data_IF_312802415649
#
_entry.id   IF_312802415649
#
_cell.length_a   1.000
_cell.length_b   1.000
_cell.length_c   1.000
_cell.angle_alpha   90.00
_cell.angle_beta   90.00
_cell.angle_gamma   90.00
#
_symmetry.space_group_name_H-M   'P 1'
#
loop_
_entity.id
_entity.type
_entity.pdbx_description
1 polymer ?
#
# COMPACT_ATOMS: atom_id res chain seq x y z
N UNK A 1 31.82 48.44 -7.70
CA UNK A 1 31.92 49.12 -7.34
C UNK A 1 32.96 48.94 -6.05
N UNK A 2 34.38 49.10 -5.77
CA UNK A 2 35.08 48.18 -5.07
C UNK A 2 34.79 48.45 -3.42
N UNK A 3 35.09 47.79 -2.18
CA UNK A 3 35.42 48.07 -1.34
C UNK A 3 35.67 46.97 -0.51
N UNK A 4 37.22 47.18 -0.57
CA UNK A 4 38.04 47.11 1.06
C UNK A 4 38.26 46.12 2.07
N UNK A 5 38.77 45.41 1.66
CA UNK A 5 39.62 44.39 2.96
C UNK A 5 40.39 44.64 3.78
N UNK A 6 39.65 44.96 5.43
CA UNK A 6 40.73 45.31 6.24
C UNK A 6 40.86 44.12 6.90
N UNK A 7 42.43 43.75 6.87
CA UNK A 7 43.10 42.48 7.87
C UNK A 7 43.48 42.99 8.39
N UNK A 8 42.55 42.97 10.14
CA UNK A 8 43.62 42.51 11.39
C UNK A 8 43.88 41.19 11.81
N UNK A 9 45.03 40.94 11.94
CA UNK A 9 46.15 40.01 12.60
C UNK A 9 45.41 39.67 14.11
N UNK A 10 45.23 38.56 14.76
CA UNK A 10 45.25 38.12 15.56
C UNK A 10 45.29 36.43 16.17
N UNK A 11 45.71 36.37 16.68
CA UNK A 11 46.68 35.37 17.15
C UNK A 11 46.45 33.64 17.06
N UNK A 12 47.31 33.02 16.55
CA UNK A 12 46.90 31.48 16.52
C UNK A 12 46.10 30.77 17.68
N UNK A 13 44.78 30.64 16.80
CA UNK A 13 44.11 30.19 17.23
C UNK A 13 43.12 28.96 16.73
N UNK A 14 42.77 27.78 17.09
CA UNK A 14 42.67 26.90 16.31
C UNK A 14 41.12 27.48 15.74
N UNK A 15 40.80 27.10 14.43
CA UNK A 15 38.98 27.96 14.11
C UNK A 15 38.18 26.03 14.12
N UNK A 16 38.13 25.97 15.26
CA UNK A 16 36.72 25.03 14.98
C UNK A 16 35.62 25.20 13.82
N UNK A 17 35.99 24.77 12.70
CA UNK A 17 34.72 25.50 11.91
C UNK A 17 33.51 24.41 12.14
N UNK A 18 32.71 24.13 12.87
CA UNK A 18 31.63 23.55 13.52
C UNK A 18 30.94 23.56 12.24
N UNK A 19 30.69 22.44 11.10
CA UNK A 19 30.09 22.31 10.34
C UNK A 19 28.29 21.99 10.65
N UNK A 20 27.86 22.72 10.84
CA UNK A 20 26.56 22.36 11.01
C UNK A 20 26.26 21.51 10.34
N UNK A 21 26.03 20.41 10.21
CA UNK A 21 25.39 19.35 9.28
C UNK A 21 23.65 19.76 9.48
N UNK A 22 22.92 19.98 9.16
CA UNK A 22 21.69 19.85 9.60
C UNK A 22 21.28 18.96 8.49
N UNK A 23 20.56 18.02 9.46
CA UNK A 23 20.11 16.68 9.06
C UNK A 23 19.13 17.00 8.48
N UNK A 24 18.76 17.07 7.50
CA UNK A 24 17.20 17.19 7.26
C UNK A 24 16.83 16.00 7.11
N UNK A 25 16.25 15.72 7.96
CA UNK A 25 15.59 14.15 7.87
C UNK A 25 14.77 14.08 6.49
N UNK A 26 15.99 13.10 5.95
CA UNK A 26 15.07 12.83 4.59
C UNK A 26 13.47 11.26 4.92
N UNK A 27 12.68 12.73 5.16
CA UNK A 27 11.21 11.97 5.33
C UNK A 27 11.17 10.82 4.13
N UNK A 28 11.60 9.91 4.35
CA UNK A 28 10.75 8.88 3.09
C UNK A 28 9.23 9.59 3.21
N UNK A 29 8.72 9.94 2.24
CA UNK A 29 7.57 10.03 2.08
C UNK A 29 7.00 8.52 1.63
N UNK A 30 6.68 7.72 2.86
CA UNK A 30 6.02 6.27 2.01
C UNK A 30 5.03 6.56 0.93
N UNK A 31 4.67 5.97 0.15
CA UNK A 31 3.86 5.76 -1.19
C UNK A 31 2.39 6.21 -0.43
N UNK A 32 1.27 6.39 -1.15
CA UNK A 32 -0.28 6.13 -0.50
C UNK A 32 -0.53 5.44 -0.34
N UNK A 33 -1.22 4.98 0.75
CA UNK A 33 -2.44 3.93 1.68
C UNK A 33 -3.51 3.81 0.81
N UNK A 34 -3.75 2.67 0.28
CA UNK A 34 -5.49 2.11 0.21
C UNK A 34 -5.44 1.15 0.81
N UNK A 35 -6.81 0.40 1.09
CA UNK A 35 -7.40 -0.16 1.77
C UNK A 35 -8.24 -1.46 0.84
N UNK A 36 -8.25 -2.54 1.03
CA UNK A 36 -9.29 -3.40 -0.22
C UNK A 36 -9.97 -4.16 1.41
N UNK A 37 -10.67 -3.43 1.85
CA UNK A 37 -11.96 -4.43 2.40
C UNK A 37 -12.95 -5.80 1.89
N UNK A 38 -12.83 -7.02 2.42
CA UNK A 38 -13.36 -7.38 2.02
C UNK A 38 -14.08 -8.85 2.83
N UNK A 39 -15.40 -9.79 2.74
CA UNK A 39 -16.42 -10.27 3.60
C UNK A 39 -15.40 -11.04 4.30
N UNK A 40 -14.04 -11.48 3.85
CA UNK A 40 -13.09 -12.29 4.86
C UNK A 40 -11.55 -11.76 5.78
N UNK A 41 -12.17 -10.38 5.37
CA UNK A 41 -11.08 -8.97 6.15
C UNK A 41 -10.70 -8.57 5.21
N UNK A 42 -9.68 -7.69 5.78
CA UNK A 42 -8.89 -6.01 5.14
C UNK A 42 -7.05 -6.46 5.14
N UNK A 43 -6.79 -5.85 3.85
CA UNK A 43 -5.53 -5.69 3.61
C UNK A 43 -5.13 -4.35 3.36
N UNK A 44 -3.88 -3.78 3.23
CA UNK A 44 -3.10 -2.51 2.94
C UNK A 44 -2.55 -3.05 1.79
N UNK A 45 -2.26 -2.35 0.91
CA UNK A 45 -1.58 -1.46 -0.09
C UNK A 45 -0.64 -0.47 0.03
N UNK A 46 0.71 -0.50 -0.17
CA UNK A 46 1.16 0.91 -0.21
C UNK A 46 1.41 0.96 -1.87
N UNK A 47 1.33 2.00 -2.65
CA UNK A 47 1.49 2.35 -3.96
C UNK A 47 3.03 2.94 -3.83
N UNK A 48 3.15 2.57 -5.17
CA UNK A 48 4.69 2.76 -5.85
C UNK A 48 4.29 4.33 -6.32
N UNK A 49 4.40 5.51 -6.12
CA UNK A 49 3.61 6.83 -6.46
C UNK A 49 5.00 7.02 -7.14
N UNK A 50 6.27 6.92 -6.81
CA UNK A 50 7.56 7.87 -7.42
C UNK A 50 7.73 6.72 -9.03
N UNK A 51 7.48 5.30 -8.60
CA UNK A 51 8.07 4.15 -9.34
C UNK A 51 6.92 4.06 -10.56
N UNK A 52 5.69 3.96 -10.22
CA UNK A 52 4.75 3.69 -11.50
C UNK A 52 3.84 5.55 -11.65
N UNK A 53 4.21 6.31 -11.43
CA UNK A 53 3.16 7.86 -11.12
C UNK A 53 2.27 7.57 -12.19
N UNK A 54 1.73 7.28 -13.30
CA UNK A 54 0.85 7.53 -14.33
C UNK A 54 0.06 6.05 -14.05
N UNK A 55 0.70 4.84 -13.29
CA UNK A 55 -0.48 3.55 -13.21
C UNK A 55 -1.30 4.05 -11.58
N UNK A 56 -0.01 4.70 -10.69
CA UNK A 56 -0.70 4.90 -9.82
C UNK A 56 -2.15 6.17 -9.90
N UNK A 57 -1.74 7.42 -10.50
CA UNK A 57 -2.76 7.79 -10.85
C UNK A 57 -4.10 7.70 -11.06
N UNK A 58 -3.48 6.72 -12.21
CA UNK A 58 -4.97 5.91 -13.01
C UNK A 58 -5.38 4.80 -12.08
N UNK A 59 -4.85 3.70 -11.14
CA UNK A 59 -5.31 3.16 -10.07
C UNK A 59 -6.17 4.34 -9.20
N UNK A 60 -6.00 5.37 -8.37
CA UNK A 60 -6.32 6.23 -8.02
C UNK A 60 -7.57 7.10 -8.49
N UNK A 61 -7.86 7.22 -9.44
CA UNK A 61 -8.65 8.15 -10.20
C UNK A 61 -10.22 6.44 -10.05
N UNK A 62 -9.78 5.47 -10.23
CA UNK A 62 -11.34 4.59 -9.92
C UNK A 62 -11.48 4.63 -8.48
N UNK A 63 -10.54 4.20 -7.49
CA UNK A 63 -10.60 4.60 -6.47
C UNK A 63 -11.51 5.85 -6.08
N UNK A 64 -11.30 7.14 -6.49
CA UNK A 64 -11.57 8.30 -5.63
C UNK A 64 -13.17 7.82 -6.42
N UNK A 65 -13.44 7.59 -7.34
CA UNK A 65 -14.49 7.51 -7.70
C UNK A 65 -15.61 6.27 -7.21
N UNK A 66 -15.10 5.76 -6.25
CA UNK A 66 -15.50 4.33 -6.07
C UNK A 66 -15.85 3.35 -7.25
N UNK A 67 -15.19 3.51 -7.90
CA UNK A 67 -15.53 2.26 -9.12
C UNK A 67 -15.00 1.04 -9.12
N UNK A 68 -14.21 0.62 -7.81
CA UNK A 68 -13.99 -0.81 -7.32
C UNK A 68 -14.65 -0.71 -6.02
N UNK A 69 -15.67 -0.33 -5.94
CA UNK A 69 -16.71 -0.48 -4.35
C UNK A 69 -17.46 -1.74 -5.04
N UNK A 70 -17.89 -2.92 -4.13
CA UNK A 70 -18.50 -3.65 -4.94
C UNK A 70 -18.29 -4.44 -5.95
N UNK A 71 -16.74 -4.26 -6.61
CA UNK A 71 -16.47 -5.34 -7.52
C UNK A 71 -15.96 -6.49 -6.74
N UNK A 72 -15.57 -7.30 -7.67
CA UNK A 72 -14.77 -8.81 -6.73
C UNK A 72 -14.21 -9.47 -7.72
N UNK A 73 -13.32 -10.03 -7.17
CA UNK A 73 -12.40 -11.06 -7.22
C UNK A 73 -12.65 -12.14 -8.58
N UNK A 74 -12.23 -11.91 -9.94
CA UNK A 74 -13.19 -12.60 -10.96
C UNK A 74 -12.10 -13.51 -11.50
N UNK A 75 -10.90 -13.62 -10.87
CA UNK A 75 -10.18 -14.39 -11.64
C UNK A 75 -9.19 -14.74 -10.46
N UNK A 76 -9.07 -15.84 -9.92
CA UNK A 76 -8.04 -16.38 -8.88
C UNK A 76 -7.58 -17.45 -9.22
N UNK A 77 -5.99 -17.89 -9.33
CA UNK A 77 -5.61 -18.62 -9.86
C UNK A 77 -4.03 -18.89 -8.99
N UNK A 78 -4.21 -20.13 -8.22
CA UNK A 78 -3.48 -20.94 -7.77
C UNK A 78 -2.20 -20.90 -7.95
N UNK A 79 -1.14 -20.02 -6.74
CA UNK A 79 0.27 -20.24 -6.33
C UNK A 79 0.29 -19.11 -7.68
N UNK A 80 -0.08 -18.22 -8.43
CA UNK A 80 -0.27 -17.13 -9.46
C UNK A 80 -0.99 -15.85 -9.20
N UNK A 81 -1.91 -15.21 -9.46
CA UNK A 81 -2.47 -14.02 -8.93
C UNK A 81 -4.21 -13.99 -8.71
N UNK A 82 -4.44 -13.50 -8.10
CA UNK A 82 -5.56 -12.81 -7.56
C UNK A 82 -5.81 -11.78 -8.32
N UNK A 83 -6.98 -11.29 -9.28
CA UNK A 83 -7.41 -10.53 -10.52
C UNK A 83 -8.65 -10.29 -10.13
N UNK A 84 -8.50 -8.59 -10.10
CA UNK A 84 -10.02 -7.92 -9.70
C UNK A 84 -10.16 -6.73 -10.31
N UNK A 85 -11.14 -6.02 -10.14
CA UNK A 85 -11.48 -4.21 -10.47
C UNK A 85 -12.10 -4.43 -11.67
N UNK A 86 -12.17 -5.62 -12.74
CA UNK A 86 -13.06 -5.10 -13.92
C UNK A 86 -14.74 -5.33 -14.21
N UNK A 87 -15.27 -5.94 -12.83
CA UNK A 87 -16.76 -6.25 -12.93
C UNK A 87 -17.38 -6.09 -11.43
N UNK A 88 -18.91 -5.00 -11.83
CA UNK A 88 -19.83 -5.61 -10.80
C UNK A 88 -21.11 -6.42 -10.72
N UNK A 89 -21.22 -6.91 -9.68
CA UNK A 89 -22.81 -7.86 -10.14
C UNK A 89 -23.79 -7.20 -9.69
N UNK A 90 -24.82 -6.96 -10.51
CA UNK A 90 -26.02 -6.35 -10.72
C UNK A 90 -27.13 -7.37 -10.59
N UNK A 91 -28.25 -7.14 -9.95
CA UNK A 91 -29.22 -8.03 -9.54
C UNK A 91 -29.69 -7.96 -10.59
N UNK A 92 -30.52 -9.52 -11.40
CA UNK A 92 -31.45 -9.10 -12.03
C UNK A 92 -30.46 -8.94 -13.41
N UNK A 93 -29.69 -8.40 -13.57
CA UNK A 93 -28.82 -7.89 -14.65
C UNK A 93 -27.53 -9.23 -14.95
N UNK A 94 -26.87 -9.28 -13.65
CA UNK A 94 -25.67 -10.20 -13.86
C UNK A 94 -24.25 -9.53 -13.50
N UNK A 95 -22.69 -9.95 -14.23
CA UNK A 95 -21.97 -9.34 -14.63
C UNK A 95 -21.97 -8.19 -15.00
N UNK A 96 -21.77 -6.38 -14.36
CA UNK A 96 -21.77 -5.43 -15.72
C UNK A 96 -19.84 -5.41 -15.33
N UNK A 97 -19.71 -4.53 -16.41
CA UNK A 97 -18.63 -3.83 -16.45
C UNK A 97 -18.29 -2.71 -15.70
N UNK A 98 -16.92 -2.41 -15.16
CA UNK A 98 -16.42 -1.11 -14.69
C UNK A 98 -16.46 -0.08 -15.88
N UNK A 99 -16.75 0.73 -15.80
CA UNK A 99 -16.50 1.82 -17.15
C UNK A 99 -14.58 1.84 -17.06
N UNK A 100 -14.08 2.09 -18.03
CA UNK A 100 -13.14 1.94 -18.35
C UNK A 100 -12.42 3.64 -18.72
N UNK A 101 -11.21 4.37 -18.30
CA UNK A 101 -10.92 5.34 -18.50
C UNK A 101 -9.64 4.75 -19.88
N UNK A 102 -8.97 5.86 -20.76
CA UNK A 102 -8.15 5.40 -21.73
C UNK A 102 -6.83 4.65 -21.26
N UNK A 103 -6.60 3.58 -21.92
CA UNK A 103 -5.54 2.86 -21.49
C UNK A 103 -4.00 4.05 -21.07
N UNK A 104 -3.04 3.14 -20.22
CA UNK A 104 -2.08 4.25 -19.93
C UNK A 104 -0.87 3.40 -19.99
N UNK A 105 0.49 4.14 -20.33
CA UNK A 105 1.49 3.65 -21.06
C UNK A 105 2.27 2.80 -20.13
N UNK A 106 3.08 1.68 -20.27
CA UNK A 106 3.29 0.82 -19.15
C UNK A 106 4.86 1.38 -18.47
N UNK A 107 4.77 1.21 -17.28
CA UNK A 107 5.68 1.78 -16.36
C UNK A 107 5.91 0.46 -15.69
N UNK A 108 6.70 -0.59 -16.51
CA UNK A 108 7.49 -1.71 -15.85
C UNK A 108 8.53 -1.48 -15.67
N UNK A 109 9.11 -1.88 -13.88
CA UNK A 109 10.37 -1.44 -13.48
C UNK A 109 10.82 -2.02 -12.12
N UNK A 110 9.49 -2.54 -11.53
CA UNK A 110 10.19 -3.45 -10.62
C UNK A 110 9.20 -4.96 -11.04
N UNK A 111 9.95 -5.78 -10.35
CA UNK A 111 9.70 -7.18 -10.49
C UNK A 111 8.26 -7.98 -10.12
N UNK A 112 7.47 -8.65 -10.64
CA UNK A 112 6.25 -8.99 -9.97
C UNK A 112 6.64 -10.59 -9.03
N UNK A 113 7.25 -9.77 -7.65
CA UNK A 113 7.41 -10.49 -7.26
C UNK A 113 5.95 -11.00 -5.85
N UNK A 114 5.92 -12.11 -5.55
CA UNK A 114 5.00 -12.32 -4.31
C UNK A 114 4.41 -11.23 -3.79
N UNK A 115 3.41 -10.78 -3.40
CA UNK A 115 2.82 -9.53 -2.48
C UNK A 115 2.80 -8.08 -3.15
N UNK A 116 3.03 -8.30 -4.84
CA UNK A 116 3.10 -6.93 -5.51
C UNK A 116 1.96 -6.63 -5.79
N UNK A 117 1.20 -5.36 -6.18
CA UNK A 117 -0.28 -5.64 -7.05
C UNK A 117 0.91 -4.51 -8.44
N UNK A 118 0.03 -5.13 -9.58
CA UNK A 118 0.16 -5.32 -10.90
C UNK A 118 -0.83 -4.69 -11.42
N UNK A 119 -1.02 -4.40 -13.16
CA UNK A 119 -1.76 -4.31 -13.45
C UNK A 119 -2.32 -4.89 -14.68
N UNK A 120 -3.24 -5.20 -14.95
CA UNK A 120 -3.55 -6.06 -16.31
C UNK A 120 -3.25 -5.81 -17.40
N UNK A 121 -3.43 -6.02 -18.29
CA UNK A 121 -3.07 -5.81 -19.60
C UNK A 121 -3.32 -6.41 -21.16
N UNK A 122 -4.07 -6.14 -22.14
CA UNK A 122 -3.90 -6.87 -23.11
C UNK A 122 -2.61 -7.66 -23.75
N UNK A 123 -2.51 -9.24 -23.61
CA UNK A 123 -1.31 -10.05 -24.48
C UNK A 123 -1.71 -9.35 -25.37
N UNK A 124 0.40 -9.00 -25.88
CA UNK A 124 0.56 -8.23 -26.92
C UNK A 124 1.11 -6.59 -27.24
N UNK A 125 0.40 -6.46 -26.03
CA UNK A 125 -0.21 -4.82 -26.24
C UNK A 125 0.36 -4.24 -24.58
N UNK A 126 1.45 -3.71 -24.84
CA UNK A 126 2.03 -3.35 -23.55
C UNK A 126 1.59 -2.17 -22.68
N UNK A 127 0.82 -1.36 -23.47
CA UNK A 127 -0.06 0.18 -23.19
C UNK A 127 -1.30 0.24 -23.42
N UNK A 128 -1.98 -0.83 -22.97
CA UNK A 128 -3.13 -1.57 -23.22
C UNK A 128 -4.10 -1.50 -21.56
N UNK A 129 -3.60 -0.81 -20.24
CA UNK A 129 -3.68 -1.53 -19.08
C UNK A 129 -4.82 -0.40 -19.16
N UNK A 130 -5.58 -0.96 -17.82
CA UNK A 130 -7.44 0.00 -17.89
C UNK A 130 -7.59 0.12 -16.02
N UNK A 131 -8.04 -0.54 -15.72
CA UNK A 131 -8.96 -0.91 -14.25
C UNK A 131 -8.52 -2.03 -13.91
N UNK A 132 -8.36 -3.04 -14.53
CA UNK A 132 -7.76 -4.23 -13.92
C UNK A 132 -6.37 -4.05 -13.55
N UNK A 133 -6.66 -5.01 -12.32
CA UNK A 133 -5.13 -5.32 -11.62
C UNK A 133 -4.84 -6.44 -10.78
N UNK A 134 -4.11 -7.08 -10.42
CA UNK A 134 -3.59 -8.22 -9.80
C UNK A 134 -2.82 -8.21 -8.58
N UNK A 135 -2.96 -8.84 -7.78
CA UNK A 135 -2.36 -9.56 -6.41
C UNK A 135 -1.52 -10.67 -7.01
N UNK A 136 0.10 -10.30 -6.94
CA UNK A 136 0.96 -11.86 -6.97
C UNK A 136 0.88 -12.71 -5.83
N UNK A 137 0.37 -14.02 -6.01
CA UNK A 137 0.45 -14.90 -5.01
C UNK A 137 1.62 -15.56 -5.07
N UNK A 138 2.94 -15.91 -5.83
CA UNK A 138 3.79 -16.18 -5.97
C UNK A 138 4.42 -15.03 -6.91
N UNK A 139 6.03 -15.78 -6.79
CA UNK A 139 6.67 -15.16 -7.79
C UNK A 139 6.99 -14.97 -9.11
N UNK A 140 6.07 -14.35 -9.53
CA UNK A 140 5.84 -14.11 -11.19
C UNK A 140 6.84 -13.58 -11.98
N UNK A 141 8.28 -13.55 -12.03
CA UNK A 141 9.35 -13.20 -12.64
C UNK A 141 8.89 -13.68 -14.39
N UNK A 142 8.25 -14.45 -14.93
CA UNK A 142 7.80 -14.78 -16.14
C UNK A 142 7.11 -13.36 -16.49
N UNK A 143 6.35 -12.63 -15.94
CA UNK A 143 5.38 -11.82 -16.36
C UNK A 143 6.66 -10.45 -16.20
N UNK A 144 7.59 -10.27 -15.95
CA UNK A 144 8.64 -9.06 -16.47
C UNK A 144 9.25 -8.94 -17.48
N UNK A 145 8.86 -10.28 -18.75
CA UNK A 145 9.49 -10.01 -20.13
C UNK A 145 8.29 -10.45 -20.81
N UNK A 146 6.91 -10.89 -20.13
CA UNK A 146 5.55 -10.87 -21.20
C UNK A 146 5.67 -9.61 -21.55
N UNK A 147 5.31 -9.32 -22.78
CA UNK A 147 4.34 -7.89 -23.54
C UNK A 147 4.93 -6.65 -22.83
N UNK A 148 6.52 -6.59 -22.69
CA UNK A 148 7.34 -5.65 -22.19
C UNK A 148 6.99 -5.24 -20.36
N UNK A 149 6.56 -6.42 -20.04
CA UNK A 149 6.83 -6.72 -18.04
C UNK A 149 5.42 -5.88 -17.82
N UNK A 150 4.58 -6.58 -16.77
CA UNK A 150 3.36 -5.92 -16.10
C UNK A 150 3.78 -5.04 -14.90
N UNK A 151 3.34 -3.69 -15.52
CA UNK A 151 3.66 -2.71 -14.20
C UNK A 151 3.66 -3.03 -12.39
N UNK A 152 4.20 -3.10 -11.95
CA UNK A 152 3.85 -3.20 -10.38
C UNK A 152 3.55 -1.92 -10.30
N UNK A 153 2.89 -1.55 -8.84
CA UNK A 153 2.58 -0.72 -9.31
C UNK A 153 2.36 -0.11 -7.42
N UNK A 154 2.47 -1.07 -6.85
CA UNK A 154 1.78 -1.35 -5.11
C UNK A 154 2.10 -2.67 -4.59
N UNK A 155 2.38 -2.60 -3.25
CA UNK A 155 2.68 -4.04 -2.87
C UNK A 155 1.79 -4.24 -1.25
N UNK A 156 1.76 -5.10 -0.75
CA UNK A 156 0.84 -5.73 0.25
C UNK A 156 1.75 -5.52 1.60
N UNK A 157 1.16 -4.72 2.58
CA UNK A 157 1.93 -4.52 3.22
C UNK A 157 1.50 -5.28 5.12
N UNK A 158 2.97 -5.54 5.95
CA UNK A 158 2.72 -6.28 6.70
C UNK A 158 2.10 -7.53 6.94
N UNK A 159 0.96 -8.46 7.62
CA UNK A 159 0.40 -9.25 7.50
C UNK A 159 -0.97 -9.49 6.44
N UNK A 160 -0.65 -8.19 5.66
CA UNK A 160 -2.05 -8.64 4.73
C UNK A 160 -2.05 -9.61 3.62
N UNK A 161 -0.63 -10.35 3.37
CA UNK A 161 -0.63 -11.87 3.00
C UNK A 161 -1.58 -12.77 3.45
N UNK A 162 -1.58 -12.49 4.49
CA UNK A 162 -2.73 -13.53 5.53
C UNK A 162 -4.03 -13.61 4.83
N UNK A 163 -4.39 -12.15 4.79
CA UNK A 163 -5.89 -12.32 3.71
C UNK A 163 -5.82 -12.77 2.60
N UNK A 164 -5.05 -12.40 1.63
CA UNK A 164 -4.62 -12.68 0.24
C UNK A 164 -4.45 -13.95 -0.04
N UNK A 165 -3.72 -14.73 0.88
CA UNK A 165 -3.97 -16.42 0.72
C UNK A 165 -5.39 -16.54 1.42
N UNK A 166 -6.00 -16.44 2.16
CA UNK A 166 -7.04 -16.39 2.55
C UNK A 166 -8.20 -16.55 1.00
N UNK A 167 -7.90 -15.61 0.41
CA UNK A 167 -8.50 -15.35 -0.89
C UNK A 167 -8.30 -16.56 -1.53
N UNK A 168 -6.98 -17.00 -1.74
CA UNK A 168 -6.44 -17.87 -2.71
C UNK A 168 -7.27 -19.15 -2.38
N UNK A 169 -7.24 -19.24 -0.99
CA UNK A 169 -7.50 -20.70 -0.62
C UNK A 169 -9.09 -20.71 -1.14
N UNK A 170 -9.87 -20.18 -1.37
CA UNK A 170 -11.19 -20.18 -1.27
C UNK A 170 -11.70 -21.05 -2.38
N UNK A 171 -12.54 -21.71 -2.56
CA UNK A 171 -13.28 -22.35 -3.46
C UNK A 171 -13.84 -21.43 -4.66
N UNK A 172 -13.54 -21.72 -5.93
CA UNK A 172 -13.74 -20.96 -7.44
C UNK A 172 -14.71 -21.62 -7.74
N UNK A 173 -15.55 -21.02 -8.57
CA UNK A 173 -16.83 -21.26 -9.67
C UNK A 173 -16.44 -20.36 -10.83
N UNK A 174 -16.37 -21.09 -11.97
CA UNK A 174 -16.42 -20.65 -13.50
C UNK A 174 -17.76 -20.84 -13.90
N UNK A 175 -18.12 -19.29 -14.35
CA UNK A 175 -19.16 -18.89 -14.86
C UNK A 175 -19.64 -17.82 -16.22
N UNK A 176 -18.01 -18.50 -16.79
CA UNK A 176 -17.35 -17.71 -17.81
C UNK A 176 -16.63 -16.76 -17.85
N UNK A 177 -16.42 -15.75 -18.88
CA UNK A 177 -15.00 -15.22 -19.05
C UNK A 177 -15.28 -13.88 -17.69
N UNK A 178 -15.93 -13.29 -17.21
CA UNK A 178 -16.88 -12.37 -16.41
C UNK A 178 -16.27 -13.19 -14.96
N UNK A 179 -16.41 -14.20 -14.84
CA UNK A 179 -15.52 -14.97 -13.52
C UNK A 179 -15.21 -16.79 -13.84
N UNK A 180 -14.23 -16.20 -14.18
CA UNK A 180 -13.31 -17.56 -14.61
C UNK A 180 -13.11 -18.36 -13.82
N UNK A 181 -12.49 -17.32 -12.47
CA UNK A 181 -12.23 -18.69 -11.47
C UNK A 181 -12.88 -17.74 -10.10
N UNK A 182 -14.03 -17.37 -10.29
CA UNK A 182 -13.89 -16.10 -9.09
C UNK A 182 -14.14 -17.03 -7.94
N UNK A 183 -13.75 -16.64 -6.86
CA UNK A 183 -13.79 -17.24 -5.24
C UNK A 183 -14.88 -16.59 -4.75
N UNK A 184 -15.68 -17.72 -3.57
CA UNK A 184 -17.16 -17.71 -2.92
C UNK A 184 -16.48 -18.01 -1.60
N UNK A 185 -17.63 -17.34 -0.62
CA UNK A 185 -17.48 -17.98 0.48
C UNK A 185 -18.01 -18.74 0.94
N UNK A 186 -18.94 -19.36 0.65
CA UNK A 186 -19.92 -20.58 1.06
C UNK A 186 -19.04 -21.65 0.76
N UNK A 187 -19.54 -22.99 1.58
CA UNK A 187 -19.54 -23.84 1.47
C UNK A 187 -19.75 -24.70 -0.07
N UNK A 188 -20.78 -23.95 -1.04
CA UNK A 188 -20.87 -24.14 -2.12
C UNK A 188 -21.90 -22.86 -2.60
N UNK A 189 -21.21 -22.77 -4.10
CA UNK A 189 -21.80 -21.32 -4.92
C UNK A 189 -23.13 -21.57 -4.95
N UNK A 190 -23.89 -21.16 -4.58
CA UNK A 190 -25.32 -20.63 -4.68
C UNK A 190 -25.43 -19.78 -5.99
N UNK A 191 -25.49 -18.44 -5.70
CA UNK A 191 -25.48 -17.40 -5.99
C UNK A 191 -24.75 -16.33 -6.16
N UNK A 192 -24.81 -15.08 -7.34
CA UNK A 192 -23.47 -14.56 -7.50
C UNK A 192 -22.99 -13.57 -6.34
N UNK A 193 -24.18 -13.76 -5.35
CA UNK A 193 -23.80 -13.10 -4.21
C UNK A 193 -23.23 -13.34 -3.21
N UNK A 194 -22.48 -14.70 -3.65
CA UNK A 194 -21.77 -15.42 -2.72
C UNK A 194 -20.25 -14.99 -2.80
N UNK A 195 -19.99 -14.37 -4.18
CA UNK A 195 -18.87 -14.27 -4.80
C UNK A 195 -18.01 -12.97 -3.46
N UNK A 196 -16.65 -13.38 -3.49
CA UNK A 196 -15.79 -12.42 -2.71
C UNK A 196 -15.66 -11.04 -3.27
N UNK A 197 -16.43 -10.22 -2.96
CA UNK A 197 -16.29 -8.94 -2.66
C UNK A 197 -15.38 -8.02 -2.31
N UNK A 198 -15.02 -6.70 -2.68
CA UNK A 198 -14.36 -5.63 -2.31
C UNK A 198 -14.43 -4.33 -2.25
N UNK A 199 -14.08 -4.20 -1.46
CA UNK A 199 -14.33 -2.14 -1.61
C UNK A 199 -12.56 -1.69 -1.29
N UNK A 200 -12.74 -0.69 -2.53
CA UNK A 200 -11.07 0.00 -2.18
C UNK A 200 -11.47 1.46 -1.93
N UNK A 201 -10.59 2.07 -0.80
CA UNK A 201 -10.96 3.45 -0.33
C UNK A 201 -8.99 3.70 0.00
N UNK A 202 -8.62 4.92 -0.50
CA UNK A 202 -7.72 5.87 -0.03
C UNK A 202 -7.59 5.91 1.64
N UNK A 203 -6.41 5.47 2.64
CA UNK A 203 -6.15 5.34 3.41
C UNK A 203 -5.41 6.60 3.76
N UNK A 204 -5.83 7.64 4.71
CA UNK A 204 -5.08 9.05 5.07
C UNK A 204 -4.04 8.67 6.10
N UNK A 205 -2.68 8.37 5.67
CA UNK A 205 -1.40 9.02 6.02
C UNK A 205 -1.78 9.91 7.30
N UNK A 206 -1.52 9.45 8.85
CA UNK A 206 -1.45 10.77 9.78
C UNK A 206 0.26 11.43 9.60
N UNK A 207 0.33 12.17 8.56
CA UNK A 207 1.78 13.07 8.40
C UNK A 207 2.26 14.01 8.78
N UNK A 208 1.10 14.01 10.13
CA UNK A 208 1.67 15.31 11.45
C UNK A 208 2.03 14.91 12.50
N UNK A 209 2.59 13.84 12.84
CA UNK A 209 2.86 13.25 14.31
C UNK A 209 4.27 12.69 13.56
N UNK A 210 5.41 13.48 14.02
CA UNK A 210 7.10 12.73 14.48
C UNK A 210 6.58 11.91 15.44
N UNK A 211 7.25 10.79 15.07
CA UNK A 211 7.65 9.79 16.85
C UNK A 211 7.59 10.53 17.91
N UNK A 212 7.45 10.91 18.49
CA UNK A 212 7.71 11.40 20.25
C UNK A 212 8.59 10.10 20.81
N UNK A 213 9.18 10.46 21.14
CA UNK A 213 9.67 9.93 22.38
C UNK A 213 10.36 10.28 23.86
N UNK A 214 9.73 10.47 24.49
CA UNK A 214 9.66 11.08 25.75
C UNK A 214 10.64 10.20 26.59
N UNK A 215 11.97 10.77 26.40
CA UNK A 215 12.87 10.20 27.36
C UNK A 215 12.81 9.76 29.23
N UNK A 216 11.84 10.55 29.61
CA UNK A 216 11.60 10.60 30.88
C UNK A 216 10.60 9.60 31.18
N UNK A 217 9.97 9.08 30.71
CA UNK A 217 9.35 8.10 30.23
C UNK A 217 8.96 6.60 29.93
N UNK A 218 10.08 7.06 28.92
CA UNK A 218 10.26 5.99 28.07
C UNK A 218 9.05 5.65 27.14
N UNK A 219 8.65 6.45 26.69
CA UNK A 219 7.09 6.50 25.99
C UNK A 219 7.11 6.90 24.29
N UNK A 220 7.14 6.00 23.76
CA UNK A 220 7.24 6.47 22.42
C UNK A 220 5.75 6.54 21.56
N UNK A 221 5.45 7.61 21.13
CA UNK A 221 4.05 8.03 20.75
C UNK A 221 4.19 7.98 19.18
N UNK A 222 3.62 6.77 18.43
CA UNK A 222 3.72 7.03 16.56
C UNK A 222 2.45 6.79 16.66
N UNK A 223 1.50 7.08 15.21
CA UNK A 223 0.28 7.25 14.86
C UNK A 223 0.71 5.99 13.77
N UNK A 224 -0.03 5.18 13.98
CA UNK A 224 -0.39 3.80 12.79
C UNK A 224 -1.61 4.02 12.36
N UNK A 225 -1.97 3.90 10.99
CA UNK A 225 -2.76 4.03 10.46
C UNK A 225 -3.64 2.78 10.25
N UNK A 226 -4.14 2.03 11.50
CA UNK A 226 -5.37 1.05 11.34
C UNK A 226 -6.30 1.10 10.73
N UNK A 227 -7.06 0.83 10.61
CA UNK A 227 -8.75 0.64 10.17
C UNK A 227 -9.63 1.98 10.15
N UNK A 228 -9.26 2.34 9.03
CA UNK A 228 -10.23 3.85 8.77
C UNK A 228 -10.02 5.14 9.51
N UNK A 229 -8.76 5.15 10.36
CA UNK A 229 -9.11 5.88 11.19
C UNK A 229 -7.42 6.35 11.84
N UNK A 230 -7.19 7.07 11.66
CA UNK A 230 -5.13 7.32 12.54
C UNK A 230 -5.61 6.78 13.78
N UNK A 231 -5.37 5.80 14.21
CA UNK A 231 -4.81 4.96 15.04
C UNK A 231 -4.10 5.64 16.29
N UNK A 232 -3.39 6.45 17.75
CA UNK A 232 -2.65 6.68 18.13
C UNK A 232 -2.06 5.34 18.37
N UNK A 233 -1.26 4.61 18.55
CA UNK A 233 -0.53 3.74 19.61
C UNK A 233 0.41 4.33 20.20
N UNK A 234 0.09 4.43 21.51
CA UNK A 234 1.57 4.95 22.36
C UNK A 234 1.41 3.55 23.19
N UNK A 235 2.97 3.52 23.32
CA UNK A 235 3.80 1.94 23.71
C UNK A 235 4.89 2.08 24.37
N UNK A 236 5.04 1.42 25.61
CA UNK A 236 6.34 2.00 26.45
C UNK A 236 7.38 0.92 26.55
N UNK A 237 8.21 1.45 25.91
CA UNK A 237 9.12 0.30 25.77
C UNK A 237 10.04 -0.13 26.78
N UNK A 238 10.13 -1.72 27.64
CA UNK A 238 10.63 -1.84 28.75
C UNK A 238 12.26 -2.11 28.83
N UNK A 239 12.68 -1.88 27.65
CA UNK A 239 14.43 -1.56 27.41
C UNK A 239 14.80 -1.32 26.13
N UNK A 240 15.33 -0.21 25.78
CA UNK A 240 16.21 0.13 24.99
C UNK A 240 17.35 -0.09 25.33
N UNK A 241 18.17 -1.39 24.49
CA UNK A 241 19.49 -1.61 24.84
C UNK A 241 20.51 -1.16 23.39
N UNK A 242 21.34 -0.21 23.51
CA UNK A 242 22.17 0.82 22.65
C UNK A 242 23.66 -0.01 22.28
N UNK A 243 24.18 -1.39 22.45
CA UNK A 243 25.04 -1.88 22.08
C UNK A 243 25.12 -2.36 20.25
N UNK A 244 24.97 -1.04 19.62
CA UNK A 244 25.38 -1.75 17.76
C UNK A 244 24.10 -2.28 17.43
N UNK A 245 23.03 -3.25 18.13
CA UNK A 245 21.77 -3.99 17.66
C UNK A 245 20.80 -2.88 18.51
N UNK A 246 20.07 -1.69 17.70
CA UNK A 246 18.76 -1.39 18.49
C UNK A 246 17.87 -3.05 18.92
N UNK A 247 17.57 -3.38 19.72
CA UNK A 247 16.74 -4.28 20.49
C UNK A 247 15.32 -3.32 21.68
N UNK A 248 14.43 -2.96 20.60
CA UNK A 248 13.06 -2.37 21.07
C UNK A 248 12.47 -3.36 21.67
N UNK A 249 12.35 -3.57 23.08
CA UNK A 249 11.13 -4.07 23.82
C UNK A 249 9.51 -3.22 24.38
N UNK A 250 8.99 -3.92 23.34
CA UNK A 250 7.15 -3.21 23.78
C UNK A 250 6.79 -4.04 25.16
N UNK A 251 6.49 -3.13 25.81
CA UNK A 251 5.60 -3.53 27.22
C UNK A 251 4.04 -3.83 26.79
N UNK A 252 3.97 -4.93 26.41
CA UNK A 252 2.22 -5.31 25.78
C UNK A 252 1.47 -4.87 27.20
N UNK A 253 1.64 -4.39 27.88
CA UNK A 253 0.52 -4.05 28.66
C UNK A 253 0.38 -2.92 28.90
N UNK A 254 1.20 -1.88 28.21
CA UNK A 254 1.49 -0.25 28.00
C UNK A 254 0.75 -0.16 26.91
N UNK A 255 0.11 -0.92 25.67
CA UNK A 255 -0.09 -0.84 24.30
C UNK A 255 -1.57 0.08 24.68
N UNK A 256 -1.98 1.41 24.10
CA UNK A 256 -2.95 2.23 24.15
C UNK A 256 -3.56 2.43 22.99
N UNK A 257 -4.85 1.85 22.37
CA UNK A 257 -5.50 2.08 21.09
C UNK A 257 -6.48 3.32 21.52
N UNK A 258 -6.00 4.87 20.68
CA UNK A 258 -7.32 5.43 20.90
C UNK A 258 -7.61 5.37 19.33
N UNK A 259 -8.49 5.70 18.93
CA UNK A 259 -9.91 6.21 17.82
C UNK A 259 -9.60 7.99 18.24
N UNK A 260 -9.52 8.16 16.81
CA UNK A 260 -9.71 9.82 16.50
C UNK A 260 -8.87 10.34 16.52
N UNK A 261 -8.77 11.37 15.61
CA UNK A 261 -7.25 12.41 15.49
C UNK A 261 -7.30 13.17 17.10
N UNK A 262 -6.22 13.26 17.54
CA UNK A 262 -5.33 13.59 18.69
C UNK A 262 -5.83 14.93 18.55
N UNK A 263 -6.14 15.91 19.14
CA UNK A 263 -7.01 17.22 19.15
C UNK A 263 -5.29 17.34 20.60
N UNK A 264 -4.27 18.16 20.04
CA UNK A 264 -3.54 18.82 20.93
C UNK A 264 -2.44 18.38 21.67
N UNK A 265 -1.60 17.76 20.39
CA UNK A 265 -0.24 17.49 21.17
C UNK A 265 0.66 18.38 20.15
N UNK A 266 1.03 19.68 20.55
CA UNK A 266 1.54 20.64 19.96
C UNK A 266 3.30 20.50 20.73
#
# INVERSE_FOLDING_TARGET
>A
MFSLFQSQRVGKGIRLCVFLLSLIPLYSAGGTLVRVSTSIGDFSIELLDETAPVTVKNFLNYVHRNDYNGTYFHRVVDDFVAQGGAYRFQPYVGPIDVPTDPPIVNEFNVSNSRGTVSMAKLDGAPDSATNQWFINLADNTALDKNSGGFTVFGSVLGDGMTIVDAIDNQPTVNLGYKAESAPYTKTAYTDPTDFLYMNVEVVTRYSGAPHVFETSSGLLITSVDIDNGSELLSMNFSSVQTDGDLVIQVNPDSVLRRRGPVEGVA
#
